data_IF_280527894746
#
_entry.id   IF_280527894746
#
_cell.length_a   1.000
_cell.length_b   1.000
_cell.length_c   1.000
_cell.angle_alpha   90.00
_cell.angle_beta   90.00
_cell.angle_gamma   90.00
#
_symmetry.space_group_name_H-M   'P 1'
#
loop_
_entity.id
_entity.type
_entity.pdbx_description
1 polymer ?
#
# COMPACT_ATOMS: atom_id res chain seq x y z
N UNK A 1 -15.25 -9.46 -10.79
CA UNK A 1 -16.58 -8.74 -10.56
C UNK A 1 -16.79 -8.08 -11.49
N UNK A 2 -17.99 -8.49 -12.40
CA UNK A 2 -17.87 -7.52 -13.87
C UNK A 2 -17.85 -6.23 -13.91
N UNK A 3 -18.33 -5.68 -12.55
CA UNK A 3 -18.79 -4.33 -12.78
C UNK A 3 -17.83 -3.56 -12.55
N UNK A 4 -16.77 -3.92 -11.73
CA UNK A 4 -15.32 -3.69 -11.96
C UNK A 4 -14.52 -3.11 -13.60
N UNK A 5 -14.26 -1.64 -14.38
CA UNK A 5 -14.09 -1.79 -15.13
C UNK A 5 -12.56 -1.41 -15.18
N UNK A 6 -11.93 -1.22 -14.43
CA UNK A 6 -10.15 -0.41 -14.28
C UNK A 6 -10.12 -0.43 -12.59
N UNK A 7 -8.91 -0.77 -12.42
CA UNK A 7 -8.25 -0.89 -11.46
C UNK A 7 -7.07 -0.30 -11.32
N UNK A 8 -6.83 0.85 -10.02
CA UNK A 8 -5.63 1.45 -9.83
C UNK A 8 -5.23 1.10 -9.00
N UNK A 9 -3.88 0.90 -8.70
CA UNK A 9 -3.05 0.76 -7.32
C UNK A 9 -2.31 1.60 -7.16
N UNK A 10 -1.54 2.11 -6.03
CA UNK A 10 -0.84 3.12 -5.79
C UNK A 10 -0.22 2.86 -4.27
N UNK A 11 0.95 2.94 -4.25
CA UNK A 11 1.68 2.54 -2.68
C UNK A 11 2.14 1.05 -2.94
N UNK A 12 1.58 -0.20 -3.25
CA UNK A 12 2.00 -1.44 -2.98
C UNK A 12 2.97 -1.66 -3.67
N UNK A 13 3.32 -3.03 -3.49
CA UNK A 13 4.62 -3.82 -4.37
C UNK A 13 4.42 -5.33 -4.46
N UNK A 14 5.50 -5.78 -4.32
CA UNK A 14 5.72 -7.43 -3.77
C UNK A 14 4.97 -8.14 -3.01
N UNK A 15 4.89 -7.22 -2.12
CA UNK A 15 4.39 -7.84 -0.66
C UNK A 15 3.13 -8.06 -0.98
N UNK A 16 1.94 -7.85 -1.42
CA UNK A 16 0.73 -7.82 -1.96
C UNK A 16 0.11 -9.52 -1.79
N UNK A 17 1.60 -9.99 -2.67
CA UNK A 17 1.93 -11.07 -3.51
C UNK A 17 2.46 -12.48 -2.58
N UNK A 18 3.45 -11.49 -1.66
CA UNK A 18 4.90 -12.31 -1.33
C UNK A 18 3.94 -12.75 0.44
N UNK A 19 2.88 -11.57 0.75
CA UNK A 19 3.27 -11.09 2.24
C UNK A 19 1.94 -11.10 2.56
N UNK A 20 1.01 -10.96 1.71
CA UNK A 20 -0.91 -11.14 1.83
C UNK A 20 -1.48 -9.51 2.03
N UNK A 21 -0.02 -8.93 2.01
CA UNK A 21 -0.14 -6.99 2.05
C UNK A 21 0.56 -6.61 2.22
N UNK A 22 0.96 -6.55 4.22
CA UNK A 22 1.84 -5.49 4.40
C UNK A 22 2.93 -6.27 4.55
N UNK A 23 4.14 -5.40 3.90
CA UNK A 23 5.65 -5.60 3.88
C UNK A 23 6.13 -6.32 5.14
N UNK A 24 5.78 -7.35 5.97
CA UNK A 24 6.09 -7.78 7.47
C UNK A 24 7.61 -8.35 7.21
N UNK A 25 8.32 -7.79 6.47
CA UNK A 25 10.35 -7.77 6.26
C UNK A 25 10.43 -6.44 6.73
N UNK A 26 9.53 -5.42 6.68
CA UNK A 26 9.63 -3.84 7.25
C UNK A 26 9.47 -3.84 8.93
N UNK A 27 8.27 -4.11 8.89
CA UNK A 27 7.35 -4.15 10.73
C UNK A 27 6.59 -5.22 10.52
N UNK A 28 6.48 -6.34 12.08
CA UNK A 28 5.51 -6.81 11.69
C UNK A 28 3.89 -6.50 11.85
N UNK A 29 3.10 -7.23 12.00
CA UNK A 29 1.90 -6.81 12.79
C UNK A 29 1.83 -6.88 14.27
N UNK A 30 2.25 -7.16 15.01
CA UNK A 30 2.20 -6.87 16.65
C UNK A 30 2.80 -5.49 16.90
N UNK A 31 3.89 -4.80 16.24
CA UNK A 31 4.69 -3.70 16.60
C UNK A 31 4.17 -3.03 15.90
N UNK A 32 2.95 -3.06 14.74
CA UNK A 32 2.31 -1.97 14.33
C UNK A 32 0.86 -1.65 15.17
N UNK A 33 0.14 -2.58 15.80
CA UNK A 33 -0.29 -2.86 16.93
C UNK A 33 0.01 -2.23 18.13
N UNK A 34 0.81 -2.60 18.98
CA UNK A 34 1.47 -1.83 20.08
C UNK A 34 1.70 -0.05 20.07
N UNK A 35 1.97 0.30 18.38
CA UNK A 35 2.32 1.54 18.24
C UNK A 35 0.95 2.32 18.24
N UNK A 36 -0.09 2.00 17.43
CA UNK A 36 -1.37 2.15 17.62
C UNK A 36 -1.91 2.26 19.02
N UNK A 37 -1.76 1.42 19.97
CA UNK A 37 -2.25 1.05 20.93
C UNK A 37 -2.16 1.82 21.90
N UNK A 38 -0.54 2.36 22.26
CA UNK A 38 0.44 2.62 23.28
C UNK A 38 -0.16 3.84 24.11
N UNK A 39 -0.48 4.09 24.69
CA UNK A 39 -0.57 5.80 25.14
C UNK A 39 0.53 6.98 25.60
N UNK A 40 1.74 5.79 25.25
CA UNK A 40 3.01 6.69 25.28
C UNK A 40 3.35 6.65 24.01
N UNK A 41 3.32 7.68 22.84
CA UNK A 41 3.82 7.47 21.28
C UNK A 41 5.03 7.64 21.22
N UNK A 42 5.78 8.45 22.28
CA UNK A 42 7.57 8.60 21.98
C UNK A 42 8.13 7.08 22.58
N UNK A 43 7.34 6.34 23.48
CA UNK A 43 8.15 4.99 23.49
C UNK A 43 8.04 4.17 22.36
N UNK A 44 7.50 4.79 21.18
CA UNK A 44 7.97 3.67 20.04
C UNK A 44 8.90 4.07 19.23
N UNK A 45 9.82 2.80 19.61
CA UNK A 45 11.57 3.31 18.95
C UNK A 45 11.62 2.37 17.69
N UNK A 46 10.59 1.35 16.91
CA UNK A 46 10.76 1.10 15.10
C UNK A 46 10.19 2.52 14.39
N UNK A 47 10.92 2.91 13.35
CA UNK A 47 10.45 3.93 12.83
C UNK A 47 9.55 3.66 12.02
N UNK A 48 9.61 2.72 11.32
CA UNK A 48 7.77 2.76 10.02
C UNK A 48 6.46 2.17 10.99
N UNK A 49 7.03 1.70 12.57
CA UNK A 49 5.93 1.58 13.07
C UNK A 49 5.61 3.20 14.02
N UNK A 50 6.37 3.73 14.21
CA UNK A 50 6.47 5.49 14.62
C UNK A 50 5.50 6.05 13.27
N UNK A 51 5.77 5.62 12.08
CA UNK A 51 4.93 6.79 11.05
C UNK A 51 3.87 5.94 10.62
N UNK A 52 3.43 4.97 10.99
CA UNK A 52 2.09 4.69 10.88
C UNK A 52 1.15 4.89 11.83
N UNK A 53 1.52 5.36 13.57
CA UNK A 53 1.29 6.45 14.61
C UNK A 53 0.89 7.73 14.15
N UNK A 54 1.95 8.12 13.78
CA UNK A 54 1.91 9.53 13.54
C UNK A 54 1.14 10.01 12.45
N UNK A 55 0.84 8.98 11.21
CA UNK A 55 0.12 9.03 9.85
C UNK A 55 -1.42 9.30 10.18
N UNK A 56 -1.44 8.53 11.44
CA UNK A 56 -3.33 7.99 12.23
C UNK A 56 -3.32 9.12 12.49
N UNK A 57 -2.44 9.71 13.50
CA UNK A 57 -2.55 10.93 14.43
C UNK A 57 -2.86 12.30 13.15
N UNK A 58 -1.82 12.38 12.60
CA UNK A 58 -2.36 13.84 11.85
C UNK A 58 -3.69 13.85 10.96
N UNK A 59 -4.42 12.66 10.71
CA UNK A 59 -5.55 12.31 10.10
C UNK A 59 -6.50 12.48 11.11
N UNK A 60 -6.37 12.41 12.10
CA UNK A 60 -7.20 11.98 13.61
C UNK A 60 -7.87 10.86 13.12
N UNK A 61 -7.42 9.83 12.69
CA UNK A 61 -7.54 8.19 12.82
C UNK A 61 -8.12 7.47 14.14
N UNK A 62 -9.30 6.48 13.35
CA UNK A 62 -9.30 5.82 14.78
C UNK A 62 -7.87 4.59 14.92
N UNK A 63 -7.64 4.81 15.95
CA UNK A 63 -6.41 4.10 16.22
C UNK A 63 -7.05 2.40 16.94
N UNK A 64 -8.03 2.33 17.50
CA UNK A 64 -8.30 1.30 17.80
C UNK A 64 -9.20 0.22 16.25
N UNK A 65 -9.96 0.80 15.70
CA UNK A 65 -9.97 0.74 14.26
C UNK A 65 -8.87 -0.37 13.45
N UNK A 66 -8.12 0.79 13.22
CA UNK A 66 -6.53 0.17 12.38
C UNK A 66 -5.91 -0.97 13.36
N UNK A 67 -5.84 -0.57 14.74
CA UNK A 67 -5.28 -1.76 15.33
C UNK A 67 -5.67 -3.55 15.21
N UNK A 68 -7.42 -3.08 15.06
CA UNK A 68 -8.38 -4.44 14.84
C UNK A 68 -8.33 -4.97 13.47
N UNK A 69 -8.13 -4.02 12.44
CA UNK A 69 -7.55 -3.88 11.04
C UNK A 69 -6.66 -4.98 11.37
N UNK A 70 -5.25 -4.58 11.52
CA UNK A 70 -3.93 -5.22 11.35
C UNK A 70 -3.97 -5.95 11.80
N UNK A 71 -4.52 -6.71 13.07
CA UNK A 71 -4.33 -7.85 13.53
C UNK A 71 -5.21 -8.81 12.98
N UNK A 72 -6.41 -8.36 12.12
CA UNK A 72 -7.04 -9.28 11.27
C UNK A 72 -6.77 -9.42 9.64
N UNK A 73 -5.77 -8.62 9.14
CA UNK A 73 -5.19 -8.79 8.05
C UNK A 73 -4.76 -10.36 7.96
N UNK A 74 -4.87 -10.96 6.45
CA UNK A 74 -4.15 -12.07 6.19
C UNK A 74 -2.95 -12.03 6.14
N UNK A 75 -2.43 -13.50 6.14
CA UNK A 75 -0.84 -13.64 5.37
C UNK A 75 -1.06 -14.52 4.66
N UNK A 76 -2.34 -14.80 4.13
CA UNK A 76 -2.46 -15.87 2.86
C UNK A 76 -2.74 -14.99 1.62
N UNK A 77 -1.77 -15.73 0.43
CA UNK A 77 -1.64 -15.22 -0.85
C UNK A 77 -3.22 -14.47 -1.55
N UNK A 78 -2.99 -13.82 -2.09
CA UNK A 78 -3.99 -12.74 -2.75
C UNK A 78 -4.84 -13.71 -4.13
N UNK A 79 -5.40 -14.28 -4.19
CA UNK A 79 -6.03 -14.63 -5.33
C UNK A 79 -6.11 -13.47 -6.86
N UNK A 80 -4.86 -13.26 -7.27
CA UNK A 80 -4.50 -11.76 -8.23
C UNK A 80 -4.57 -12.19 -9.74
N UNK A 81 -4.23 -13.81 -9.90
CA UNK A 81 -5.30 -13.99 -11.52
C UNK A 81 -6.79 -14.15 -11.38
N UNK A 82 -7.49 -14.13 -10.26
CA UNK A 82 -8.30 -13.90 -10.79
C UNK A 82 -9.26 -12.34 -11.01
N UNK A 83 -8.24 -11.46 -11.07
CA UNK A 83 -8.29 -10.09 -11.47
C UNK A 83 -8.56 -9.42 -12.97
N UNK A 84 -9.65 -9.60 -14.03
CA UNK A 84 -10.18 -9.47 -14.90
C UNK A 84 -9.83 -7.89 -15.05
N UNK A 85 -10.44 -6.60 -14.57
CA UNK A 85 -10.03 -5.92 -14.74
C UNK A 85 -9.00 -5.35 -15.57
N UNK A 86 -8.52 -4.19 -16.23
CA UNK A 86 -7.30 -3.42 -16.52
C UNK A 86 -6.60 -2.70 -15.91
N UNK A 87 -5.66 -2.77 -15.02
CA UNK A 87 -4.83 -2.96 -13.96
C UNK A 87 -3.57 -1.49 -14.03
N UNK A 88 -3.60 -0.52 -13.53
CA UNK A 88 -2.17 0.42 -13.73
C UNK A 88 -1.69 -0.02 -11.99
N UNK A 89 -0.59 -0.16 -11.90
CA UNK A 89 0.31 -0.13 -10.86
C UNK A 89 0.95 1.26 -10.55
N UNK A 90 0.79 2.14 -10.08
CA UNK A 90 1.46 3.39 -10.13
C UNK A 90 2.52 3.25 -8.74
N UNK A 91 3.67 3.57 -8.55
CA UNK A 91 4.66 3.50 -7.75
C UNK A 91 5.80 4.28 -7.63
N UNK A 92 6.39 5.27 -6.84
CA UNK A 92 7.36 5.97 -6.52
C UNK A 92 8.79 5.93 -7.12
N UNK A 93 9.62 6.16 -7.58
CA UNK A 93 10.95 5.98 -7.78
C UNK A 93 11.64 5.70 -6.36
N UNK A 94 11.39 6.42 -5.25
CA UNK A 94 11.77 6.05 -3.99
C UNK A 94 11.15 5.19 -3.26
N UNK A 95 9.69 5.02 -3.28
CA UNK A 95 8.99 4.35 -2.30
C UNK A 95 9.54 2.96 -1.97
N UNK A 96 10.07 2.98 -0.50
CA UNK A 96 10.71 1.68 -0.25
C UNK A 96 9.67 0.96 0.22
N UNK A 97 7.86 1.33 0.28
CA UNK A 97 7.11 0.30 0.90
C UNK A 97 6.47 -0.76 -0.47
N UNK A 98 6.45 0.17 -1.47
CA UNK A 98 5.89 -0.03 -3.20
C UNK A 98 6.98 -0.79 -3.86
N UNK A 99 8.12 -1.66 -3.15
CA UNK A 99 9.08 -2.41 -4.30
C UNK A 99 8.93 -3.38 -4.87
N UNK A 100 9.29 -3.60 -5.99
CA UNK A 100 9.08 -4.78 -7.02
C UNK A 100 8.08 -4.81 -7.72
N UNK A 101 7.42 -3.83 -8.18
CA UNK A 101 5.74 -3.07 -8.25
C UNK A 101 5.74 -4.38 -10.05
N UNK A 102 6.93 -4.82 -10.74
CA UNK A 102 7.05 -6.44 -11.42
C UNK A 102 6.41 -7.16 -10.88
N UNK A 103 6.68 -8.10 -9.46
CA UNK A 103 6.12 -8.68 -9.15
C UNK A 103 4.48 -8.96 -9.39
N UNK A 104 3.88 -7.75 -8.99
CA UNK A 104 2.47 -7.50 -8.63
C UNK A 104 2.07 -7.73 -10.17
N UNK A 105 2.37 -7.15 -10.89
CA UNK A 105 1.91 -7.06 -12.22
C UNK A 105 2.39 -8.00 -12.96
N UNK A 106 3.19 -9.10 -12.68
CA UNK A 106 3.22 -10.70 -13.08
C UNK A 106 1.82 -11.10 -12.69
N UNK A 107 1.62 -10.94 -11.16
CA UNK A 107 0.42 -11.90 -10.81
C UNK A 107 -0.65 -11.29 -11.30
N UNK A 108 -1.13 -10.30 -11.64
CA UNK A 108 -2.23 -9.74 -12.46
C UNK A 108 -2.16 -9.80 -14.12
N UNK A 109 -3.19 -10.75 -14.19
CA UNK A 109 -3.19 -10.62 -15.66
C UNK A 109 -3.69 -9.35 -16.77
N UNK A 110 -2.64 -9.14 -17.51
CA UNK A 110 -2.44 -7.49 -18.44
C UNK A 110 -2.13 -6.39 -17.32
N UNK A 111 -1.65 -6.02 -15.95
CA UNK A 111 -1.36 -4.92 -15.30
C UNK A 111 -0.14 -4.40 -15.91
N UNK A 112 0.07 -2.85 -15.85
CA UNK A 112 0.99 -2.30 -16.16
C UNK A 112 1.56 -1.62 -15.08
N UNK A 113 3.26 -1.08 -15.30
CA UNK A 113 3.29 -0.41 -14.22
C UNK A 113 3.78 0.93 -14.29
N UNK A 114 3.47 1.89 -13.85
CA UNK A 114 4.44 2.97 -14.19
C UNK A 114 4.86 3.66 -13.12
N UNK A 115 6.01 4.40 -13.37
CA UNK A 115 6.80 5.03 -12.19
C UNK A 115 7.44 6.37 -12.05
N UNK A 116 7.02 7.13 -11.21
CA UNK A 116 6.81 9.06 -10.82
C UNK A 116 7.54 9.43 -10.09
N UNK A 117 8.10 10.17 -9.86
CA UNK A 117 8.67 11.00 -9.01
C UNK A 117 8.59 10.66 -7.38
N UNK A 118 9.31 10.66 -6.77
CA UNK A 118 9.14 10.65 -5.18
C UNK A 118 8.88 9.55 -4.63
N UNK A 119 8.97 9.53 -3.28
CA UNK A 119 8.77 8.59 -1.99
C UNK A 119 6.99 8.01 -1.72
N UNK A 120 6.39 7.00 -0.74
CA UNK A 120 5.37 6.56 -0.71
C UNK A 120 4.37 7.87 -0.59
N UNK A 121 4.82 8.78 -0.03
CA UNK A 121 3.47 9.59 -0.24
C UNK A 121 3.91 11.36 -1.05
N UNK A 122 5.29 11.52 -1.25
CA UNK A 122 5.77 12.26 -1.92
C UNK A 122 4.99 12.41 -3.44
N UNK A 123 5.27 10.82 -4.06
CA UNK A 123 4.51 10.49 -4.94
C UNK A 123 3.22 11.26 -5.36
N UNK A 124 1.96 11.04 -4.42
CA UNK A 124 0.92 11.75 -4.32
C UNK A 124 0.90 12.87 -4.72
N UNK A 125 1.86 13.70 -4.87
CA UNK A 125 1.87 15.62 -5.06
C UNK A 125 2.76 15.66 -6.33
N UNK A 126 3.62 14.40 -7.08
CA UNK A 126 3.58 14.81 -8.63
C UNK A 126 2.75 14.64 -9.09
N UNK A 127 2.66 16.10 -10.42
CA UNK A 127 1.55 16.07 -11.58
C UNK A 127 1.70 14.37 -12.11
N UNK A 128 2.71 14.20 -12.93
CA UNK A 128 2.75 12.99 -13.32
C UNK A 128 1.81 11.50 -12.85
N UNK A 129 1.42 11.58 -11.69
CA UNK A 129 0.99 10.71 -10.87
C UNK A 129 -0.43 10.69 -11.36
N UNK A 130 -1.34 12.12 -10.85
CA UNK A 130 -2.74 12.23 -11.62
C UNK A 130 -2.67 12.27 -12.91
N UNK A 131 -1.80 12.64 -13.48
CA UNK A 131 -1.96 12.44 -15.14
C UNK A 131 -1.96 11.34 -15.64
N UNK A 132 -0.66 10.35 -14.91
CA UNK A 132 -1.49 8.94 -15.31
C UNK A 132 -2.73 8.19 -14.93
N UNK A 133 -2.93 8.50 -13.89
CA UNK A 133 -4.45 7.58 -13.33
C UNK A 133 -5.35 8.39 -14.14
N UNK A 134 -5.42 10.02 -14.54
CA UNK A 134 -6.61 10.15 -15.49
C UNK A 134 -6.72 9.66 -16.39
N UNK A 135 -5.30 9.42 -17.44
CA UNK A 135 -5.33 8.85 -18.68
C UNK A 135 -5.63 8.08 -18.54
N UNK A 136 -5.25 7.03 -17.50
CA UNK A 136 -6.00 5.37 -17.70
C UNK A 136 -7.30 5.27 -17.20
N UNK A 137 -7.41 5.85 -16.06
CA UNK A 137 -9.01 5.91 -16.10
C UNK A 137 -10.38 6.35 -16.89
N UNK A 138 -9.85 7.37 -17.95
CA UNK A 138 -10.63 7.80 -18.82
C UNK A 138 -10.22 6.78 -20.28
N UNK A 139 -9.31 6.18 -20.73
CA UNK A 139 -9.63 5.04 -21.31
C UNK A 139 -9.93 3.69 -21.02
#
# INVERSE_FOLDING_TARGET
>A
DPRIRRLAIGGVGAAVVELGGIDTRLVDKPTIVDALTTTDPDSVTDYTAAAFRTLVDAIEGDHRALAAQTTAMRDSPIDLGSVTAPTLILVGDEDQLATRPEALSKAIPGAAVQTVEGDHLGTLGDPAFVAALTEFLNH
#
